data_IF_388139145493
#
_entry.id   IF_388139145493
#
_cell.length_a   1.000
_cell.length_b   1.000
_cell.length_c   1.000
_cell.angle_alpha   90.00
_cell.angle_beta   90.00
_cell.angle_gamma   90.00
#
_symmetry.space_group_name_H-M   'P 1'
#
loop_
_entity.id
_entity.type
_entity.pdbx_description
1 polymer ?
#
# COMPACT_ATOMS: atom_id res chain seq x y z
N UNK A 1 22.16 -5.11 -8.29
CA UNK A 1 20.60 -5.00 -8.27
C UNK A 1 20.07 -6.39 -7.10
N UNK A 2 19.31 -6.76 -6.34
CA UNK A 2 18.84 -7.89 -6.06
C UNK A 2 17.86 -7.78 -6.81
N UNK A 3 16.80 -8.95 -6.86
CA UNK A 3 15.34 -9.09 -7.31
C UNK A 3 14.40 -9.33 -5.93
N UNK A 4 13.36 -9.13 -6.29
CA UNK A 4 12.13 -8.76 -5.18
C UNK A 4 12.51 -9.82 -4.19
N UNK A 5 12.41 -11.17 -4.72
CA UNK A 5 12.60 -12.35 -3.65
C UNK A 5 13.81 -11.97 -2.64
N UNK A 6 14.89 -11.74 -3.27
CA UNK A 6 16.29 -11.28 -2.64
C UNK A 6 15.92 -10.28 -2.01
N UNK A 7 15.76 -9.13 -1.82
CA UNK A 7 15.23 -8.21 -1.05
C UNK A 7 14.24 -8.24 0.19
N UNK A 8 13.22 -9.06 -0.50
CA UNK A 8 12.40 -9.52 1.14
C UNK A 8 12.85 -10.71 1.70
N UNK A 9 13.79 -11.45 1.07
CA UNK A 9 14.10 -12.07 2.27
C UNK A 9 15.64 -11.77 3.25
N UNK A 10 16.09 -10.82 2.46
CA UNK A 10 17.29 -9.82 3.62
C UNK A 10 16.55 -8.86 4.70
N UNK A 11 15.07 -8.83 4.49
CA UNK A 11 14.27 -8.04 5.53
C UNK A 11 13.36 -9.25 6.30
N UNK A 12 14.23 -10.07 6.04
CA UNK A 12 12.86 -11.19 6.74
C UNK A 12 13.67 -10.89 8.22
N UNK A 13 12.05 -9.97 9.02
CA UNK A 13 12.70 -9.80 10.56
C UNK A 13 10.95 -9.52 10.84
N UNK A 14 10.86 -9.40 11.68
CA UNK A 14 8.91 -9.34 12.51
C UNK A 14 8.94 -7.87 11.89
N UNK A 15 7.29 -7.68 11.61
CA UNK A 15 7.30 -6.46 10.99
C UNK A 15 7.16 -5.72 12.24
N UNK A 16 7.38 -4.42 11.56
CA UNK A 16 7.41 -3.08 12.76
C UNK A 16 6.44 -2.57 12.16
N UNK A 17 5.50 -2.37 11.13
CA UNK A 17 4.68 -1.68 11.25
C UNK A 17 4.05 -2.32 9.65
N UNK A 18 2.60 -1.43 9.06
CA UNK A 18 1.80 -1.93 8.48
C UNK A 18 2.74 -2.09 6.74
N UNK A 19 2.59 -3.80 6.39
CA UNK A 19 2.77 -3.31 4.75
C UNK A 19 2.08 -3.42 3.77
N UNK A 20 2.95 -2.18 3.02
CA UNK A 20 2.55 -1.70 2.13
C UNK A 20 3.28 -2.11 0.66
N UNK A 21 2.28 -2.20 -0.46
CA UNK A 21 2.95 -2.65 -1.98
C UNK A 21 2.20 -0.81 -2.46
N UNK A 22 3.36 -0.22 -2.99
CA UNK A 22 3.50 1.08 -3.40
C UNK A 22 3.46 0.82 -4.82
N UNK A 23 2.29 1.31 -5.60
CA UNK A 23 2.38 1.59 -6.97
C UNK A 23 3.19 2.49 -7.53
N UNK A 24 3.67 2.40 -9.30
CA UNK A 24 4.72 2.98 -9.65
C UNK A 24 4.37 4.40 -9.85
N UNK A 25 3.13 4.81 -9.78
CA UNK A 25 2.85 6.41 -9.85
C UNK A 25 2.77 6.56 -8.76
N UNK A 26 3.23 6.41 -7.35
CA UNK A 26 3.32 7.06 -5.95
C UNK A 26 4.80 8.37 -6.15
N UNK A 27 4.67 9.55 -5.72
CA UNK A 27 5.54 10.00 -5.66
C UNK A 27 6.63 9.69 -4.81
N UNK A 28 8.28 9.80 -5.01
CA UNK A 28 8.94 9.28 -4.18
C UNK A 28 9.28 10.16 -2.98
N UNK A 29 8.63 11.26 -3.17
CA UNK A 29 9.26 12.11 -1.56
C UNK A 29 7.19 11.48 -0.47
N UNK A 30 6.54 11.01 -1.24
CA UNK A 30 5.59 10.56 -0.57
C UNK A 30 6.00 9.21 0.00
N UNK A 31 6.59 8.01 -0.59
CA UNK A 31 7.06 6.77 -0.16
C UNK A 31 7.96 7.17 1.35
N UNK A 32 9.19 7.93 0.97
CA UNK A 32 9.85 8.64 1.64
C UNK A 32 9.27 8.72 2.91
N UNK A 33 8.10 10.25 3.08
CA UNK A 33 6.99 10.07 4.24
C UNK A 33 6.38 8.86 4.81
N UNK A 34 5.68 8.13 4.39
CA UNK A 34 5.80 6.42 4.59
C UNK A 34 6.33 5.46 5.76
N UNK A 35 7.80 5.53 5.05
CA UNK A 35 8.54 5.12 5.69
C UNK A 35 9.42 5.85 6.62
N UNK A 36 9.25 6.93 6.75
CA UNK A 36 10.45 7.32 7.83
C UNK A 36 9.75 8.13 8.54
N UNK A 37 8.36 8.90 8.53
CA UNK A 37 7.20 9.12 9.05
C UNK A 37 6.26 8.68 9.86
N UNK A 38 5.85 7.83 8.96
CA UNK A 38 4.30 7.00 9.92
C UNK A 38 5.23 5.34 9.79
N UNK A 39 6.31 5.04 9.53
CA UNK A 39 7.32 3.96 9.53
C UNK A 39 6.26 2.39 9.25
N UNK A 40 6.07 2.85 8.06
CA UNK A 40 5.33 2.21 7.36
C UNK A 40 6.58 1.03 6.52
N UNK A 41 5.90 -0.30 6.87
CA UNK A 41 7.14 -1.34 5.57
C UNK A 41 6.61 -1.29 4.61
N UNK A 42 7.44 -0.38 3.30
CA UNK A 42 6.74 0.29 2.22
C UNK A 42 7.86 -0.93 1.12
N UNK A 43 7.27 -1.67 0.15
CA UNK A 43 8.12 -2.09 -1.23
C UNK A 43 7.34 -0.84 -2.35
N UNK A 44 8.27 -0.50 -2.44
CA UNK A 44 7.82 0.64 -3.86
C UNK A 44 8.64 -0.42 -5.26
N UNK A 45 7.66 -0.07 -6.02
CA UNK A 45 7.90 -0.85 -7.17
C UNK A 45 9.19 -0.19 -8.11
N UNK A 46 8.87 1.05 -7.97
CA UNK A 46 10.50 1.59 -8.52
C UNK A 46 11.32 1.28 -8.76
N UNK A 47 11.94 0.87 -7.59
CA UNK A 47 13.20 0.20 -6.72
C UNK A 47 13.44 -0.80 -7.22
N UNK A 48 12.60 -1.75 -7.82
CA UNK A 48 13.15 -3.26 -8.20
C UNK A 48 12.32 -3.60 -9.70
N UNK A 49 13.18 -3.77 -10.42
CA UNK A 49 13.62 -3.82 -11.83
C UNK A 49 12.52 -4.57 -12.68
N UNK A 50 12.17 -5.59 -11.98
CA UNK A 50 11.50 -6.45 -12.29
C UNK A 50 10.43 -6.01 -11.93
N UNK A 51 9.35 -5.10 -11.49
CA UNK A 51 8.29 -4.55 -11.07
C UNK A 51 7.89 -3.15 -12.30
N UNK A 52 9.04 -2.49 -12.44
CA UNK A 52 8.63 -1.25 -12.65
C UNK A 52 7.82 -1.11 -14.06
N UNK A 53 8.09 -2.28 -14.43
CA UNK A 53 7.26 -2.23 -16.04
C UNK A 53 5.88 -3.12 -16.35
N UNK A 54 5.90 -3.89 -14.92
CA UNK A 54 4.76 -4.73 -14.86
C UNK A 54 3.31 -3.96 -15.07
N UNK A 55 2.61 -5.01 -15.73
CA UNK A 55 0.91 -4.03 -15.42
C UNK A 55 0.68 -4.68 -14.51
N UNK A 56 -0.89 -3.64 -14.87
CA UNK A 56 -1.54 -3.10 -12.91
C UNK A 56 -1.65 -4.82 -12.34
N UNK A 57 -2.51 -5.78 -13.30
CA UNK A 57 -2.73 -6.88 -12.88
C UNK A 57 -1.76 -7.88 -12.29
N UNK A 58 -0.78 -7.51 -12.71
CA UNK A 58 0.59 -8.16 -12.28
C UNK A 58 0.86 -7.38 -10.44
N UNK A 59 0.77 -6.32 -10.52
CA UNK A 59 0.81 -5.99 -8.62
C UNK A 59 -0.31 -6.33 -8.34
N UNK A 60 -1.37 -5.94 -8.59
CA UNK A 60 -3.01 -6.49 -7.78
C UNK A 60 -2.50 -8.16 -7.25
N UNK A 61 -1.88 -8.82 -8.38
CA UNK A 61 -1.71 -10.33 -7.59
C UNK A 61 -0.39 -10.32 -6.98
N UNK A 62 0.42 -9.84 -6.83
CA UNK A 62 1.77 -9.91 -6.01
C UNK A 62 1.28 -9.58 -4.80
N UNK A 63 0.60 -8.29 -4.64
CA UNK A 63 0.49 -7.29 -3.19
C UNK A 63 0.12 -8.30 -2.34
N UNK A 64 -1.06 -9.38 -2.94
CA UNK A 64 -1.59 -10.26 -2.05
C UNK A 64 -0.35 -11.42 -1.77
N UNK A 65 0.17 -12.05 -2.80
CA UNK A 65 0.49 -13.06 -2.52
C UNK A 65 2.01 -12.79 -1.64
N UNK A 66 2.08 -11.12 -1.03
CA UNK A 66 3.21 -10.57 -0.35
C UNK A 66 2.63 -10.57 1.09
N UNK A 67 1.17 -10.53 0.63
CA UNK A 67 0.50 -10.14 1.81
C UNK A 67 0.65 -8.72 2.41
N UNK A 68 0.52 -7.93 1.00
CA UNK A 68 0.42 -6.05 0.95
C UNK A 68 -0.59 -5.54 0.97
N UNK A 69 -0.70 -3.94 1.53
CA UNK A 69 -1.85 -3.49 0.94
C UNK A 69 -1.42 -2.92 0.06
N UNK A 70 -2.04 -3.03 -1.40
CA UNK A 70 -1.79 -2.18 -2.53
C UNK A 70 -1.99 -0.47 -2.24
N UNK A 71 -1.12 0.24 -2.14
CA UNK A 71 -1.53 2.11 -2.28
C UNK A 71 -1.24 2.07 -3.34
N UNK A 72 -2.20 3.06 -4.70
CA UNK A 72 -1.39 3.44 -5.56
C UNK A 72 -2.98 4.89 -6.00
N UNK A 73 -2.89 5.73 -6.67
CA UNK A 73 -3.53 6.61 -7.08
C UNK A 73 -4.07 6.08 -8.65
N UNK A 74 -4.38 4.83 -9.00
CA UNK A 74 -4.39 4.83 -9.87
C UNK A 74 -6.06 4.34 -10.07
N UNK A 75 -7.26 4.79 -10.14
CA UNK A 75 -8.66 4.41 -9.69
C UNK A 75 -8.82 3.91 -10.95
N UNK A 76 -8.41 2.68 -11.87
CA UNK A 76 -8.34 2.03 -12.87
C UNK A 76 -8.32 0.21 -11.52
N UNK A 77 -8.04 0.29 -10.34
CA UNK A 77 -8.19 -0.69 -9.76
C UNK A 77 -9.30 -0.67 -9.27
N UNK A 78 -10.32 -0.16 -9.16
CA UNK A 78 -11.60 0.14 -8.20
C UNK A 78 -12.65 -0.40 -9.73
N UNK A 79 -12.02 -1.12 -10.39
CA UNK A 79 -12.95 -2.32 -11.47
C UNK A 79 -12.97 -3.57 -11.11
N UNK A 80 -14.46 -3.64 -9.76
CA UNK A 80 -14.13 -5.13 -9.54
C UNK A 80 -14.20 -6.17 -10.47
N UNK A 81 -14.71 -6.14 -11.54
CA UNK A 81 -14.71 -6.98 -12.62
C UNK A 81 -12.59 -7.69 -13.03
N UNK A 82 -12.64 -6.40 -12.91
CA UNK A 82 -10.60 -6.54 -13.67
C UNK A 82 -9.79 -6.76 -12.12
N UNK A 83 -10.49 -6.43 -11.10
CA UNK A 83 -9.86 -6.30 -9.51
C UNK A 83 -10.80 -7.06 -8.55
N UNK A 84 -11.30 -8.53 -8.69
CA UNK A 84 -12.17 -8.67 -7.92
C UNK A 84 -11.45 -8.05 -6.14
N UNK A 85 -13.02 -7.64 -5.14
CA UNK A 85 -12.25 -7.48 -3.60
C UNK A 85 -12.09 -8.43 -2.94
N UNK A 86 -12.56 -9.48 -3.42
CA UNK A 86 -11.98 -11.01 -2.77
C UNK A 86 -10.71 -11.22 -2.61
N UNK A 87 -9.48 -10.76 -3.99
CA UNK A 87 -8.92 -11.15 -4.48
C UNK A 87 -7.75 -9.97 -3.85
N UNK A 88 -7.85 -9.40 -3.09
CA UNK A 88 -7.26 -8.36 -2.63
C UNK A 88 -6.93 -8.50 -1.33
N UNK A 89 -5.32 -8.67 -0.47
CA UNK A 89 -4.82 -8.32 0.54
C UNK A 89 -5.51 -6.98 1.54
N UNK A 90 -6.01 -5.64 0.29
CA UNK A 90 -6.38 -4.05 0.75
C UNK A 90 -5.85 -3.68 -0.57
N UNK A 91 -7.04 -2.52 -0.62
CA UNK A 91 -6.33 -1.80 -1.73
C UNK A 91 -7.21 -0.42 -1.40
N UNK A 92 -5.82 0.50 -1.34
CA UNK A 92 -5.63 2.43 -1.04
C UNK A 92 -5.99 2.20 -2.71
N UNK A 93 -6.99 3.30 -2.68
CA UNK A 93 -6.69 4.15 -3.79
C UNK A 93 -7.04 5.85 -3.62
N UNK A 94 -5.80 6.50 -3.06
CA UNK A 94 -5.53 8.29 -2.81
C UNK A 94 -5.91 8.98 -4.29
N UNK A 95 -6.37 9.86 -3.79
CA UNK A 95 -6.97 11.13 -4.77
C UNK A 95 -6.18 12.49 -3.98
N UNK A 96 -5.63 13.23 -4.24
CA UNK A 96 -5.43 15.01 -3.43
C UNK A 96 -4.82 15.38 -4.48
N UNK A 97 -5.33 16.64 -4.56
CA UNK A 97 -4.59 17.85 -5.52
C UNK A 97 -3.23 18.20 -5.26
N UNK A 98 -2.50 17.85 -4.22
CA UNK A 98 -1.22 18.51 -3.33
C UNK A 98 -0.44 17.15 -2.64
N UNK A 99 1.04 17.47 -2.80
CA UNK A 99 0.86 16.38 -1.87
C UNK A 99 1.22 16.78 -0.41
N UNK A 100 0.84 18.11 -0.10
CA UNK A 100 0.52 18.16 1.34
C UNK A 100 -0.69 17.38 1.65
N UNK A 101 -1.84 17.41 0.91
CA UNK A 101 -2.97 17.09 1.04
C UNK A 101 -3.04 15.19 0.99
N UNK A 102 -1.88 14.75 0.19
CA UNK A 102 -1.72 13.02 0.40
C UNK A 102 -1.12 12.91 2.01
N UNK A 103 -0.17 13.58 2.61
CA UNK A 103 0.92 13.49 3.50
C UNK A 103 -0.38 13.86 4.46
N UNK A 104 -1.50 14.30 4.48
CA UNK A 104 -2.37 14.52 5.64
C UNK A 104 -3.21 13.19 5.45
N UNK A 105 -4.09 12.96 4.34
CA UNK A 105 -4.41 11.92 3.85
C UNK A 105 -3.87 10.33 4.50
N UNK A 106 -2.67 10.32 4.13
CA UNK A 106 -2.01 9.38 4.45
C UNK A 106 -1.98 8.94 6.53
N UNK A 107 -1.85 10.28 7.04
CA UNK A 107 -1.22 10.51 8.51
C UNK A 107 -3.15 9.70 9.22
N UNK A 108 -4.33 10.17 8.50
CA UNK A 108 -5.44 9.96 8.76
C UNK A 108 -5.84 8.62 8.82
N UNK A 109 -4.76 7.72 7.61
CA UNK A 109 -4.58 6.23 7.21
C UNK A 109 -4.33 5.60 8.40
N UNK A 110 -3.25 6.39 8.47
CA UNK A 110 -2.59 5.29 9.50
C UNK A 110 -3.22 5.71 11.09
N UNK A 111 -3.69 6.59 11.33
CA UNK A 111 -4.72 6.39 12.74
C UNK A 111 -5.73 5.93 13.29
N UNK A 112 -6.59 6.00 11.90
CA UNK A 112 -8.26 5.74 11.92
C UNK A 112 -7.72 3.96 10.93
N UNK A 113 -7.01 3.70 10.77
CA UNK A 113 -6.93 2.16 9.78
C UNK A 113 -5.92 1.12 10.60
N UNK A 114 -5.10 1.40 10.52
CA UNK A 114 -3.86 0.63 10.43
C UNK A 114 -3.67 1.02 12.21
N UNK A 115 -3.43 1.94 13.02
CA UNK A 115 -3.37 1.71 14.52
C UNK A 115 -4.35 1.32 15.43
N UNK A 116 -6.00 1.88 14.45
CA UNK A 116 -6.74 1.48 15.32
C UNK A 116 -7.35 0.40 15.47
N UNK A 117 -6.88 -0.40 14.14
CA UNK A 117 -6.97 -1.92 14.59
C UNK A 117 -5.73 -2.72 15.22
N UNK A 118 -6.77 -3.19 15.98
CA UNK A 118 -5.34 -4.31 16.58
C UNK A 118 -4.76 -5.62 15.82
N UNK A 119 -2.82 -5.49 15.99
CA UNK A 119 -2.44 -6.29 15.37
C UNK A 119 -3.43 -7.86 15.43
N UNK A 120 -3.41 -8.40 14.38
CA UNK A 120 -3.87 -10.13 15.15
C UNK A 120 -3.03 -10.85 15.58
N UNK A 121 -2.72 -11.92 16.22
CA UNK A 121 -2.04 -12.86 17.24
C UNK A 121 -1.47 -13.84 16.09
N UNK A 122 -1.61 -13.94 14.83
CA UNK A 122 -0.78 -14.55 13.96
C UNK A 122 0.16 -14.02 13.03
N UNK A 123 0.71 -12.54 13.43
CA UNK A 123 1.12 -11.55 12.22
C UNK A 123 0.68 -10.19 11.88
N UNK A 124 0.66 -10.32 10.55
CA UNK A 124 0.45 -8.73 10.42
C UNK A 124 -0.71 -8.18 10.63
N UNK A 125 -0.94 -6.99 10.26
CA UNK A 125 -2.34 -6.45 10.25
C UNK A 125 -2.92 -6.01 8.75
N UNK A 126 -3.99 -6.49 8.12
CA UNK A 126 -4.36 -6.71 6.62
C UNK A 126 -5.82 -5.76 7.18
N UNK A 127 -5.84 -4.79 7.78
CA UNK A 127 -7.24 -4.69 8.36
C UNK A 127 -8.06 -4.52 7.32
N UNK A 128 -7.58 -4.14 5.67
CA UNK A 128 -8.31 -3.74 4.41
C UNK A 128 -8.14 -5.09 3.84
N UNK A 129 -7.88 -6.54 4.34
CA UNK A 129 -8.09 -7.61 3.38
C UNK A 129 -9.39 -7.70 2.96
N UNK A 130 -9.77 -7.84 2.00
CA UNK A 130 -10.58 -8.17 0.72
C UNK A 130 -11.73 -6.34 0.74
N UNK A 131 -10.97 -5.67 0.97
CA UNK A 131 -11.83 -4.42 0.48
C UNK A 131 -11.01 -3.31 0.07
N UNK A 132 -11.59 -2.71 -0.84
CA UNK A 132 -11.15 -1.24 -1.37
C UNK A 132 -11.13 -0.13 -0.41
N UNK A 133 -10.43 0.93 -0.34
CA UNK A 133 -10.55 2.06 0.51
C UNK A 133 -10.54 3.62 -0.63
N UNK A 134 -11.55 4.48 -1.36
CA UNK A 134 -11.05 5.04 -1.85
C UNK A 134 -10.81 6.48 -1.01
N UNK A 135 -9.84 7.05 -0.25
CA UNK A 135 -9.52 8.13 0.30
C UNK A 135 -9.29 9.62 -0.50
N UNK A 136 -9.70 10.31 -0.33
CA UNK A 136 -10.00 11.14 -1.19
C UNK A 136 -9.99 12.71 0.45
N UNK A 137 -10.13 13.86 0.20
CA UNK A 137 -10.06 14.88 0.97
C UNK A 137 -11.40 14.84 1.94
N UNK A 138 -12.59 14.58 0.81
CA UNK A 138 -13.62 14.42 1.83
C UNK A 138 -13.98 13.11 2.82
N UNK A 139 -13.10 12.07 2.12
CA UNK A 139 -12.66 10.80 3.48
C UNK A 139 -12.13 11.78 4.59
N UNK A 140 -11.25 12.57 4.31
CA UNK A 140 -10.18 12.59 5.53
C UNK A 140 -11.02 13.96 6.73
N UNK A 141 -12.09 14.60 6.00
CA UNK A 141 -12.61 15.39 6.64
C UNK A 141 -14.14 14.78 7.37
N UNK A 142 -14.41 13.43 7.15
CA UNK A 142 -15.65 12.85 7.01
C UNK A 142 -15.86 12.80 8.84
#
# INVERSE_FOLDING_TARGET
>A
MGTLFAELAARAGPPTGPRIYADANMPAGIIAFMREALQWDVLFVIEHDDLRRAPDRRHFVLSRQLGRTLVTLDRDYLDDRMYPPAETSGLIVLYAPTEQLLTRTLQQIDERIFKATPPPASGFPLPLRGRKLVADPEWVDA
#
